data_IF_203230806303
#
_entry.id   IF_203230806303
#
_cell.length_a   1.000
_cell.length_b   1.000
_cell.length_c   1.000
_cell.angle_alpha   90.00
_cell.angle_beta   90.00
_cell.angle_gamma   90.00
#
_symmetry.space_group_name_H-M   'P 1'
#
loop_
_entity.id
_entity.type
_entity.pdbx_description
1 polymer ?
#
# COMPACT_ATOMS: atom_id res chain seq x y z
N UNK A 1 -14.83 -16.01 14.57
CA UNK A 1 -14.53 -14.78 12.98
C UNK A 1 -15.49 -15.61 11.98
N UNK A 2 -16.29 -14.86 11.39
CA UNK A 2 -16.71 -15.07 10.22
C UNK A 2 -16.11 -13.98 8.72
N UNK A 3 -16.27 -15.43 8.07
CA UNK A 3 -15.86 -14.18 6.54
C UNK A 3 -16.55 -14.34 5.49
N UNK A 4 -16.51 -13.07 4.84
CA UNK A 4 -17.68 -12.80 3.90
C UNK A 4 -16.54 -12.63 2.61
N UNK A 5 -17.06 -13.46 1.66
CA UNK A 5 -16.53 -13.00 0.27
C UNK A 5 -17.31 -14.23 -0.61
N UNK A 6 -16.72 -13.45 -2.17
CA UNK A 6 -16.72 -12.42 -3.07
C UNK A 6 -17.98 -11.24 -2.66
N UNK A 7 -17.48 -10.28 -3.13
CA UNK A 7 -17.73 -9.29 -3.53
C UNK A 7 -17.85 -7.84 -2.62
N UNK A 8 -18.69 -6.56 -2.45
CA UNK A 8 -18.40 -5.57 -1.80
C UNK A 8 -18.92 -6.04 -0.64
N UNK A 9 -18.23 -4.71 0.45
CA UNK A 9 -18.75 -4.55 2.09
C UNK A 9 -20.22 -4.54 1.80
N UNK A 10 -21.04 -3.82 1.31
CA UNK A 10 -22.53 -4.01 1.11
C UNK A 10 -23.49 -4.79 1.11
N UNK A 11 -22.47 -6.07 0.07
CA UNK A 11 -23.32 -7.29 0.15
C UNK A 11 -23.46 -8.43 0.88
N UNK A 12 -22.35 -8.42 2.26
CA UNK A 12 -22.61 -8.61 3.48
C UNK A 12 -23.00 -8.37 4.97
N UNK A 13 -22.83 -6.71 4.92
CA UNK A 13 -22.94 -5.46 6.00
C UNK A 13 -24.25 -6.17 6.76
N UNK A 14 -25.15 -6.15 6.73
CA UNK A 14 -26.59 -6.81 6.95
C UNK A 14 -26.17 -8.20 7.77
N UNK A 15 -25.53 -9.37 6.97
CA UNK A 15 -24.95 -10.56 7.74
C UNK A 15 -24.32 -9.68 8.62
N UNK A 16 -23.47 -8.88 9.06
CA UNK A 16 -22.90 -8.59 10.22
C UNK A 16 -23.80 -7.99 11.14
N UNK A 17 -24.70 -7.15 10.74
CA UNK A 17 -25.08 -6.43 11.66
C UNK A 17 -24.90 -4.87 12.42
N UNK A 18 -26.05 -4.32 12.98
CA UNK A 18 -25.57 -3.05 13.33
C UNK A 18 -24.79 -2.84 14.62
N UNK A 19 -24.75 -1.21 15.31
CA UNK A 19 -23.99 -1.08 16.16
C UNK A 19 -22.40 -1.81 16.42
N UNK A 20 -22.11 -1.57 15.25
CA UNK A 20 -20.74 -1.96 14.96
C UNK A 20 -19.77 -0.84 15.68
N UNK A 21 -18.92 -1.23 16.67
CA UNK A 21 -18.04 -0.36 17.85
C UNK A 21 -17.03 -0.58 17.23
N UNK A 22 -16.35 -1.39 16.67
CA UNK A 22 -14.69 -1.30 16.08
C UNK A 22 -14.55 -1.52 14.74
N UNK A 23 -14.34 -1.09 13.75
CA UNK A 23 -14.40 -1.19 12.40
C UNK A 23 -12.91 -1.15 12.00
N UNK A 24 -12.11 -2.12 11.10
CA UNK A 24 -11.43 -1.61 10.38
C UNK A 24 -11.34 -2.09 8.74
N UNK A 25 -10.95 -0.36 8.32
CA UNK A 25 -10.17 -0.20 6.98
C UNK A 25 -9.21 -0.44 6.30
N UNK A 26 -8.96 -1.66 5.10
CA UNK A 26 -7.73 -2.28 4.91
C UNK A 26 -8.47 -2.79 3.76
N UNK A 27 -8.92 -2.13 2.87
CA UNK A 27 -9.01 -2.45 1.28
C UNK A 27 -8.59 -2.09 0.42
N UNK A 28 -8.70 -1.68 -1.17
CA UNK A 28 -8.10 -1.30 -2.43
C UNK A 28 -7.26 -0.49 -2.08
N UNK A 29 -6.72 0.61 -1.41
CA UNK A 29 -5.91 1.55 -1.41
C UNK A 29 -6.05 2.72 -2.42
N UNK A 30 -7.18 3.08 -3.21
CA UNK A 30 -7.48 3.44 -4.20
C UNK A 30 -9.20 3.89 -4.54
N UNK A 31 -9.57 4.75 -4.81
CA UNK A 31 -10.60 5.57 -5.31
C UNK A 31 -10.91 4.67 -6.26
N UNK A 32 -12.35 4.25 -6.46
CA UNK A 32 -13.38 4.38 -5.22
C UNK A 32 -13.14 3.48 -3.81
N UNK A 33 -12.96 2.40 -4.11
CA UNK A 33 -13.17 1.54 -3.48
C UNK A 33 -12.93 1.50 -1.84
N UNK A 34 -12.00 2.44 -1.15
CA UNK A 34 -11.92 2.69 0.01
C UNK A 34 -13.22 3.64 0.98
N UNK A 35 -13.12 4.39 -0.22
CA UNK A 35 -14.05 5.33 0.03
C UNK A 35 -15.86 5.03 0.22
N UNK A 36 -16.06 4.01 -0.68
CA UNK A 36 -17.23 3.20 -0.87
C UNK A 36 -17.32 2.39 0.39
N UNK A 37 -16.37 1.32 0.63
CA UNK A 37 -16.02 0.50 1.45
C UNK A 37 -16.48 1.37 3.18
N UNK A 38 -16.17 2.46 3.57
CA UNK A 38 -16.77 3.48 4.77
C UNK A 38 -17.67 3.54 4.54
N UNK A 39 -18.59 4.34 3.55
CA UNK A 39 -19.96 4.63 3.08
C UNK A 39 -20.44 3.32 3.01
N UNK A 40 -20.33 2.04 2.91
CA UNK A 40 -20.63 1.05 3.30
C UNK A 40 -21.07 0.54 5.04
N UNK A 41 -19.87 0.96 5.46
CA UNK A 41 -20.29 0.51 6.95
C UNK A 41 -20.85 1.74 7.87
N UNK A 42 -20.84 2.61 7.61
CA UNK A 42 -21.13 4.00 7.96
C UNK A 42 -22.62 3.91 8.71
N UNK A 43 -23.55 3.21 7.86
CA UNK A 43 -24.91 3.38 8.43
C UNK A 43 -25.24 2.00 9.73
N UNK A 44 -24.35 1.52 9.81
CA UNK A 44 -24.05 0.38 10.68
C UNK A 44 -23.29 0.44 11.91
N UNK A 45 -22.44 1.50 12.14
CA UNK A 45 -21.71 1.77 13.31
C UNK A 45 -22.40 2.31 14.52
N UNK A 46 -21.57 1.92 15.79
CA UNK A 46 -22.48 2.63 16.63
C UNK A 46 -21.83 3.87 16.89
N UNK A 47 -22.55 4.46 17.85
CA UNK A 47 -22.23 5.83 18.59
C UNK A 47 -20.77 6.04 19.19
N UNK A 48 -20.33 6.98 18.45
CA UNK A 48 -18.98 6.67 18.94
C UNK A 48 -17.93 5.78 18.39
N UNK A 49 -18.38 4.58 17.64
CA UNK A 49 -17.24 3.87 16.78
C UNK A 49 -15.80 4.29 16.76
N UNK A 50 -15.12 3.47 16.90
CA UNK A 50 -13.46 3.55 16.39
C UNK A 50 -13.27 2.80 15.16
N UNK A 51 -12.91 3.48 14.07
CA UNK A 51 -12.71 3.60 12.83
C UNK A 51 -11.17 3.33 12.94
N UNK A 52 -10.34 2.32 12.26
CA UNK A 52 -9.01 2.05 12.28
C UNK A 52 -9.00 1.90 10.76
N UNK A 53 -7.80 2.89 10.21
CA UNK A 53 -7.22 2.75 9.07
C UNK A 53 -5.86 2.77 8.97
N UNK A 54 -5.54 1.66 7.82
CA UNK A 54 -3.65 1.41 7.65
C UNK A 54 -3.52 2.39 6.47
N UNK A 55 -2.04 2.30 5.93
CA UNK A 55 -2.03 3.14 5.08
C UNK A 55 -2.36 4.53 4.82
N UNK A 56 -1.65 4.79 5.42
CA UNK A 56 -2.33 6.87 5.54
C UNK A 56 -1.01 7.53 4.90
N UNK A 57 0.17 6.59 4.67
CA UNK A 57 1.07 7.23 4.05
C UNK A 57 1.65 7.03 2.73
N UNK A 58 0.58 5.38 2.10
CA UNK A 58 1.08 4.57 1.34
C UNK A 58 1.20 5.28 -0.03
N UNK A 59 0.51 6.06 -0.07
CA UNK A 59 1.07 7.46 -1.23
C UNK A 59 2.42 8.40 -1.23
N UNK A 60 3.15 8.36 -0.22
CA UNK A 60 4.28 8.93 -0.19
C UNK A 60 5.11 7.72 -0.11
N UNK A 61 5.42 6.65 0.60
CA UNK A 61 6.03 5.45 0.63
C UNK A 61 6.21 4.87 -0.65
N UNK A 62 5.60 4.96 -1.23
CA UNK A 62 5.52 4.16 -2.42
C UNK A 62 5.45 5.21 -3.80
N UNK A 63 5.38 6.16 -3.77
CA UNK A 63 5.59 7.45 -4.83
C UNK A 63 4.31 7.00 -5.87
N UNK A 64 3.17 7.02 -5.45
CA UNK A 64 2.05 6.94 -6.30
C UNK A 64 0.94 7.98 -5.31
N UNK A 65 0.94 8.90 -6.36
CA UNK A 65 0.65 10.91 -6.66
C UNK A 65 -1.10 10.17 -6.49
N UNK A 66 -1.58 8.94 -6.60
CA UNK A 66 -2.77 8.78 -6.82
C UNK A 66 -3.57 7.49 -5.69
N UNK A 67 -2.52 7.22 -5.38
CA UNK A 67 -3.33 6.38 -4.01
C UNK A 67 -3.27 6.98 -2.49
N UNK A 68 -3.94 8.00 -2.30
CA UNK A 68 -3.60 8.94 -0.77
C UNK A 68 -5.13 8.46 -0.45
N UNK A 69 -6.29 7.53 -0.68
CA UNK A 69 -7.31 7.54 -0.78
C UNK A 69 -7.49 7.44 1.02
N UNK A 70 -6.90 6.36 1.57
CA UNK A 70 -6.64 6.27 3.07
C UNK A 70 -6.21 7.44 3.75
N UNK A 71 -5.14 8.36 3.41
CA UNK A 71 -4.84 9.57 3.69
C UNK A 71 -6.22 10.63 3.91
N UNK A 72 -6.86 11.15 2.70
CA UNK A 72 -7.83 11.97 2.92
C UNK A 72 -9.03 11.62 3.18
N UNK A 73 -8.73 10.26 3.05
CA UNK A 73 -10.50 9.66 4.26
C UNK A 73 -10.39 9.50 5.97
N UNK A 74 -9.32 9.38 5.74
CA UNK A 74 -8.87 9.43 7.32
C UNK A 74 -9.05 10.87 7.67
N UNK A 75 -8.40 11.70 7.24
CA UNK A 75 -8.61 12.99 7.72
C UNK A 75 -9.52 13.72 7.67
N UNK A 76 -10.66 13.59 6.68
CA UNK A 76 -12.07 13.21 6.34
C UNK A 76 -12.96 13.39 7.73
N UNK A 77 -12.61 11.90 7.84
CA UNK A 77 -13.56 11.52 9.81
C UNK A 77 -13.77 12.53 10.46
N UNK A 78 -14.83 13.05 11.04
CA UNK A 78 -15.14 13.67 12.02
C UNK A 78 -15.38 12.84 12.95
N UNK A 79 -14.34 13.71 13.91
CA UNK A 79 -14.13 12.64 15.41
C UNK A 79 -12.34 12.85 16.32
N UNK A 80 -12.30 12.19 16.98
CA UNK A 80 -11.13 12.39 17.68
C UNK A 80 -10.12 11.68 17.14
N UNK A 81 -9.11 12.00 16.34
CA UNK A 81 -8.25 11.24 15.85
C UNK A 81 -6.93 11.17 16.45
N UNK A 82 -6.25 9.83 16.21
CA UNK A 82 -5.32 9.06 17.27
C UNK A 82 -4.21 8.58 16.04
N UNK A 83 -2.86 8.63 16.24
CA UNK A 83 -1.42 8.15 15.84
C UNK A 83 -1.21 7.03 16.00
N UNK A 84 -1.05 5.92 15.81
CA UNK A 84 -0.44 4.67 16.39
C UNK A 84 1.40 5.31 16.01
N UNK A 85 2.45 5.53 17.02
CA UNK A 85 3.62 5.95 17.09
C UNK A 85 4.10 4.72 16.41
N UNK A 86 4.72 4.49 15.38
CA UNK A 86 5.39 3.40 14.86
C UNK A 86 6.69 4.50 15.30
N UNK A 87 7.56 3.08 15.62
CA UNK A 87 9.29 3.60 15.15
C UNK A 87 10.00 3.63 13.83
N UNK A 88 9.04 2.97 13.01
CA UNK A 88 9.93 3.43 11.53
C UNK A 88 9.16 4.35 10.81
N UNK A 89 9.88 5.61 11.02
CA UNK A 89 9.12 6.81 10.17
C UNK A 89 10.37 6.99 8.94
N UNK A 90 10.24 6.58 8.09
CA UNK A 90 11.40 7.39 7.33
C UNK A 90 11.26 9.15 6.68
N UNK A 91 9.78 9.30 7.48
CA UNK A 91 9.75 10.61 7.36
C UNK A 91 9.75 11.82 8.41
N UNK A 92 10.17 10.65 9.60
CA UNK A 92 9.69 11.30 10.75
C UNK A 92 8.28 11.48 11.41
N UNK A 93 8.09 11.68 12.61
CA UNK A 93 6.89 11.18 13.58
C UNK A 93 5.46 11.86 13.17
N UNK A 94 5.02 12.78 12.56
CA UNK A 94 4.16 13.32 11.74
C UNK A 94 3.48 12.45 10.43
N UNK A 95 4.56 11.10 9.97
CA UNK A 95 3.89 10.34 9.07
C UNK A 95 3.42 9.12 9.59
N UNK A 96 2.99 8.76 10.28
CA UNK A 96 2.32 7.73 10.93
C UNK A 96 1.49 6.51 9.96
N UNK A 97 1.74 5.47 9.46
CA UNK A 97 1.02 4.85 8.07
C UNK A 97 -0.07 4.31 9.20
N UNK A 98 -0.34 3.76 10.37
CA UNK A 98 -1.62 3.73 10.78
C UNK A 98 -2.21 4.79 12.01
N UNK A 99 -3.85 4.70 11.65
CA UNK A 99 -4.55 5.85 12.85
C UNK A 99 -5.64 5.53 12.84
N UNK A 100 -6.76 5.73 13.79
CA UNK A 100 -8.05 5.35 14.43
C UNK A 100 -8.31 6.84 14.58
N UNK A 101 -9.73 6.70 14.51
CA UNK A 101 -10.73 7.71 14.89
C UNK A 101 -11.52 7.25 15.91
N UNK A 102 -11.93 7.90 16.80
CA UNK A 102 -13.55 8.05 17.64
C UNK A 102 -13.98 8.84 16.90
N UNK A 103 -15.43 8.13 16.09
CA UNK A 103 -16.05 9.37 15.37
C UNK A 103 -17.51 9.72 16.33
N UNK A 104 -17.49 11.36 16.17
CA UNK A 104 -18.75 11.72 16.69
C UNK A 104 -19.47 10.87 16.48
N UNK A 105 -20.80 11.01 17.87
CA UNK A 105 -22.04 10.21 17.45
C UNK A 105 -23.10 10.61 16.68
N UNK A 106 -22.70 11.74 15.97
CA UNK A 106 -23.64 12.64 14.78
C UNK A 106 -23.21 11.95 13.45
N UNK A 107 -22.65 11.00 13.41
CA UNK A 107 -21.85 10.87 11.83
C UNK A 107 -23.12 10.74 10.36
N UNK A 108 -24.33 10.50 10.70
CA UNK A 108 -24.99 10.53 10.06
C UNK A 108 -25.92 11.60 9.31
N UNK A 109 -25.39 12.94 10.55
CA UNK A 109 -25.10 14.51 9.77
C UNK A 109 -25.33 14.63 8.26
N UNK A 110 -25.82 15.39 7.97
CA UNK A 110 -25.91 15.82 6.60
C UNK A 110 -24.59 16.10 5.70
N UNK A 111 -24.31 17.59 6.42
CA UNK A 111 -23.06 17.80 6.01
C UNK A 111 -21.85 17.05 6.27
N UNK A 112 -21.92 15.86 7.23
CA UNK A 112 -20.93 15.23 7.54
C UNK A 112 -20.63 14.10 6.39
N UNK A 113 -22.13 14.09 5.73
CA UNK A 113 -22.55 12.87 4.42
C UNK A 113 -22.13 13.44 3.16
N UNK A 114 -22.48 14.49 2.98
CA UNK A 114 -21.10 15.90 2.21
C UNK A 114 -20.01 15.54 1.55
N UNK A 115 -19.51 15.93 3.00
CA UNK A 115 -17.68 15.56 3.05
C UNK A 115 -17.42 14.51 2.64
N UNK A 116 -17.68 13.47 2.87
CA UNK A 116 -17.72 11.54 2.58
C UNK A 116 -18.31 11.18 1.27
N UNK A 117 -19.52 11.68 0.63
CA UNK A 117 -19.85 11.32 -0.72
C UNK A 117 -18.63 12.36 -1.71
N UNK A 118 -18.44 13.46 -1.20
CA UNK A 118 -17.45 14.19 -2.22
C UNK A 118 -16.25 13.67 -2.17
N UNK A 119 -15.91 12.84 -0.87
CA UNK A 119 -14.83 12.35 -1.62
C UNK A 119 -14.42 10.78 -2.71
N UNK A 120 -16.04 11.19 -3.21
CA UNK A 120 -15.84 9.67 -4.55
C UNK A 120 -15.91 10.79 -5.66
N UNK A 121 -16.35 12.16 -5.58
CA UNK A 121 -15.74 13.55 -6.52
C UNK A 121 -14.12 13.05 -7.13
N UNK A 122 -13.40 12.63 -6.44
CA UNK A 122 -11.93 12.39 -6.70
C UNK A 122 -12.04 11.79 -7.75
N UNK A 123 -10.72 11.55 -8.79
CA UNK A 123 -10.57 10.97 -9.91
C UNK A 123 -10.65 9.26 -9.26
N UNK A 124 -11.56 8.12 -10.07
CA UNK A 124 -11.66 6.84 -9.69
C UNK A 124 -10.35 6.20 -10.25
N UNK A 125 -9.27 5.77 -9.85
CA UNK A 125 -8.62 4.69 -10.22
C UNK A 125 -9.42 3.33 -11.50
N UNK A 126 -9.99 3.09 -11.22
CA UNK A 126 -10.84 2.07 -11.66
C UNK A 126 -12.42 2.04 -11.85
N UNK A 127 -13.04 1.88 -13.06
CA UNK A 127 -14.30 1.69 -12.88
C UNK A 127 -15.13 0.21 -12.31
N UNK A 128 -16.25 0.73 -11.48
CA UNK A 128 -17.12 -0.41 -10.89
C UNK A 128 -17.82 -1.63 -12.15
N UNK A 129 -17.48 -2.29 -11.90
CA UNK A 129 -18.77 -3.25 -12.64
C UNK A 129 -20.08 -2.82 -12.84
N UNK A 130 -20.68 -3.68 -13.45
CA UNK A 130 -22.07 -3.16 -13.72
C UNK A 130 -23.00 -3.88 -12.16
N UNK A 131 -23.18 -4.83 -12.08
CA UNK A 131 -22.95 -5.37 -11.15
C UNK A 131 -23.31 -4.94 -9.25
N UNK A 132 -22.03 -4.36 -9.06
CA UNK A 132 -21.18 -3.53 -8.45
C UNK A 132 -21.94 -2.27 -8.23
N UNK A 133 -22.20 -1.53 -9.37
CA UNK A 133 -23.08 -0.46 -9.86
C UNK A 133 -24.50 -0.43 -8.70
N UNK A 134 -25.26 -1.71 -9.33
CA UNK A 134 -26.59 -1.53 -9.08
C UNK A 134 -26.50 -1.99 -7.24
N UNK A 135 -25.87 -2.79 -6.99
CA UNK A 135 -25.43 -3.06 -4.85
C UNK A 135 -24.88 -1.58 -4.39
N UNK A 136 -24.78 -0.84 -5.22
CA UNK A 136 -24.59 0.56 -4.88
C UNK A 136 -25.56 0.99 -5.06
N UNK A 137 -25.99 1.18 -5.33
CA UNK A 137 -27.25 2.05 -5.85
C UNK A 137 -28.97 1.78 -4.70
N UNK A 138 -28.66 0.13 -4.91
CA UNK A 138 -30.08 -0.36 -3.78
C UNK A 138 -29.73 -0.16 -2.16
N UNK A 139 -28.10 -0.23 -2.06
CA UNK A 139 -27.40 0.19 -0.48
C UNK A 139 -28.00 1.77 -0.36
N UNK A 140 -27.72 2.44 -1.49
CA UNK A 140 -27.97 3.70 -0.72
C UNK A 140 -29.29 3.99 -0.92
N UNK A 141 -30.09 3.55 -1.60
CA UNK A 141 -31.27 4.05 -1.59
C UNK A 141 -32.03 3.40 -0.34
N UNK A 142 -31.56 2.35 0.41
CA UNK A 142 -31.76 1.84 1.75
C UNK A 142 -31.31 2.69 2.87
N UNK A 143 -30.19 2.96 2.52
CA UNK A 143 -29.57 3.59 3.85
C UNK A 143 -29.06 5.13 4.08
N UNK A 144 -29.47 5.78 3.02
CA UNK A 144 -29.33 7.02 2.58
C UNK A 144 -30.51 7.89 2.30
N UNK A 145 -30.32 9.25 1.92
CA UNK A 145 -31.86 10.56 1.74
C UNK A 145 -31.09 10.28 -0.04
N UNK A 146 -32.55 10.23 -0.28
CA UNK A 146 -32.43 10.32 -1.71
C UNK A 146 -31.70 11.49 -2.67
N UNK A 147 -30.94 12.57 -1.97
CA UNK A 147 -30.23 13.68 -2.51
C UNK A 147 -28.84 12.83 -2.23
N UNK A 148 -28.46 12.00 -1.53
CA UNK A 148 -27.38 11.20 -1.91
C UNK A 148 -27.12 9.92 -2.99
N UNK A 149 -27.92 9.53 -3.06
CA UNK A 149 -28.30 8.48 -3.98
C UNK A 149 -28.44 9.45 -5.27
N UNK A 150 -28.78 10.26 -5.73
CA UNK A 150 -28.98 11.44 -6.89
C UNK A 150 -27.17 11.68 -6.52
N UNK A 151 -26.90 12.42 -5.70
CA UNK A 151 -25.33 12.90 -5.77
C UNK A 151 -24.53 11.42 -6.29
N UNK A 152 -24.40 10.55 -5.91
CA UNK A 152 -23.76 9.47 -6.51
C UNK A 152 -23.98 8.98 -7.95
N UNK A 153 -25.34 9.04 -7.75
CA UNK A 153 -25.32 8.80 -9.74
C UNK A 153 -24.82 9.56 -10.60
N UNK A 154 -25.09 11.37 -10.06
CA UNK A 154 -23.89 12.12 -10.61
C UNK A 154 -22.69 11.98 -10.91
N UNK A 155 -21.93 11.30 -9.59
CA UNK A 155 -20.48 11.25 -9.88
C UNK A 155 -20.61 10.12 -10.65
N UNK A 156 -20.93 8.95 -10.95
CA UNK A 156 -21.29 7.89 -11.41
C UNK A 156 -21.49 8.00 -12.85
N UNK A 157 -21.84 9.04 -13.25
CA UNK A 157 -21.59 9.67 -14.56
C UNK A 157 -20.48 10.54 -15.60
N UNK A 158 -20.15 11.09 -14.28
CA UNK A 158 -19.33 12.16 -14.15
C UNK A 158 -17.80 10.98 -14.71
N UNK A 159 -17.99 9.88 -14.05
CA UNK A 159 -16.59 9.12 -13.49
C UNK A 159 -16.86 8.33 -14.94
N UNK A 160 -17.52 7.77 -15.47
CA UNK A 160 -17.69 7.45 -17.08
C UNK A 160 -17.18 8.26 -17.91
N UNK A 161 -18.07 9.49 -17.48
CA UNK A 161 -17.50 10.39 -18.80
C UNK A 161 -16.02 10.65 -18.83
N UNK A 162 -15.40 10.53 -17.85
CA UNK A 162 -13.76 10.69 -17.61
C UNK A 162 -13.27 9.36 -18.31
N UNK A 163 -13.34 8.20 -17.83
CA UNK A 163 -12.88 7.04 -18.48
C UNK A 163 -13.30 6.63 -19.89
N UNK A 164 -14.40 7.21 -20.35
CA UNK A 164 -14.86 7.45 -21.84
C UNK A 164 -14.19 8.03 -22.84
N UNK A 165 -13.22 9.26 -22.10
CA UNK A 165 -13.20 10.15 -22.66
C UNK A 165 -11.48 10.74 -22.75
N UNK A 166 -11.03 9.26 -21.80
CA UNK A 166 -9.40 9.21 -21.59
C UNK A 166 -8.71 10.70 -20.60
N UNK A 167 -9.89 11.16 -20.10
CA UNK A 167 -9.80 12.70 -19.37
C UNK A 167 -8.91 12.36 -18.30
N UNK A 168 -8.76 11.34 -17.31
CA UNK A 168 -8.19 10.45 -16.97
C UNK A 168 -6.71 9.93 -17.54
N UNK A 169 -6.10 10.19 -17.66
CA UNK A 169 -4.84 9.33 -18.15
C UNK A 169 -4.09 8.52 -17.17
N UNK A 170 -4.68 7.84 -16.17
CA UNK A 170 -4.00 6.96 -15.35
C UNK A 170 -2.80 6.03 -15.96
N UNK A 171 -2.58 5.79 -17.33
CA UNK A 171 -1.58 5.97 -17.97
C UNK A 171 -0.63 7.23 -18.44
N UNK A 172 -0.78 8.24 -18.27
CA UNK A 172 0.34 9.28 -17.87
C UNK A 172 1.32 8.94 -17.43
N UNK A 173 2.70 8.34 -17.71
CA UNK A 173 3.20 7.78 -17.07
C UNK A 173 3.41 8.56 -16.05
N UNK A 174 4.01 8.37 -14.84
CA UNK A 174 5.03 8.85 -13.81
C UNK A 174 5.87 9.01 -14.66
N UNK A 175 6.51 10.18 -15.19
CA UNK A 175 7.78 10.69 -15.46
C UNK A 175 7.59 11.27 -13.75
N UNK A 176 8.78 11.06 -13.50
CA UNK A 176 9.19 11.95 -11.91
C UNK A 176 9.40 13.08 -12.62
N UNK A 177 8.39 14.30 -11.97
CA UNK A 177 8.45 15.28 -12.33
C UNK A 177 9.60 15.50 -11.13
N UNK A 178 10.40 15.51 -12.13
CA UNK A 178 12.49 15.74 -11.53
C UNK A 178 11.84 15.96 -10.04
N UNK A 179 12.17 15.04 -9.14
CA UNK A 179 12.47 15.20 -7.60
C UNK A 179 13.23 16.30 -7.96
N UNK A 180 13.18 17.06 -6.98
CA UNK A 180 14.08 18.47 -6.23
C UNK A 180 15.22 17.63 -6.06
N UNK A 181 16.00 17.03 -6.81
CA UNK A 181 16.92 15.80 -6.73
C UNK A 181 17.84 16.32 -5.35
N UNK A 182 17.58 15.72 -4.23
CA UNK A 182 18.47 15.79 -3.21
C UNK A 182 19.85 15.49 -3.45
N UNK A 183 20.64 16.18 -4.49
CA UNK A 183 21.78 16.20 -5.48
C UNK A 183 22.45 14.58 -4.24
N UNK A 184 22.15 13.57 -4.77
CA UNK A 184 23.47 12.41 -3.97
C UNK A 184 23.68 12.05 -5.46
N UNK A 185 24.26 13.03 -5.79
CA UNK A 185 25.55 11.84 -6.95
C UNK A 185 25.36 10.66 -7.22
N UNK A 186 24.54 10.53 -8.74
CA UNK A 186 24.98 9.51 -9.65
C UNK A 186 26.24 9.02 -9.91
N UNK A 187 27.08 9.78 -9.70
CA UNK A 187 28.06 9.41 -10.17
C UNK A 187 29.26 9.19 -9.32
N UNK A 188 29.00 8.49 -7.91
CA UNK A 188 29.45 7.83 -6.77
C UNK A 188 28.81 6.68 -6.08
N UNK A 189 28.24 5.65 -7.10
CA UNK A 189 27.46 4.68 -6.09
C UNK A 189 28.56 3.81 -5.84
N UNK A 190 29.63 3.29 -4.77
CA UNK A 190 30.31 2.56 -4.23
C UNK A 190 29.84 0.78 -5.06
N UNK A 191 30.69 -0.33 -5.31
CA UNK A 191 30.56 -1.17 -5.33
C UNK A 191 29.64 -2.08 -4.59
N UNK A 192 29.89 -1.55 -3.28
CA UNK A 192 28.71 -2.13 -1.73
C UNK A 192 27.43 -1.63 -2.39
N UNK A 193 27.31 -0.24 -2.39
CA UNK A 193 25.75 0.57 -2.44
C UNK A 193 24.87 -0.34 -3.46
N UNK A 194 25.83 -1.05 -4.89
CA UNK A 194 25.47 -1.79 -6.20
C UNK A 194 25.04 -3.58 -5.02
N UNK A 195 25.30 -3.61 -4.47
CA UNK A 195 25.26 -4.99 -3.73
C UNK A 195 23.88 -4.72 -2.60
N UNK A 196 24.03 -3.84 -2.11
CA UNK A 196 23.04 -3.26 -1.15
C UNK A 196 21.89 -2.90 -2.05
N UNK A 197 21.95 -2.45 -3.33
CA UNK A 197 20.67 -2.58 -3.88
C UNK A 197 20.46 -3.81 -4.91
N UNK A 198 20.81 -4.77 -4.81
CA UNK A 198 20.25 -6.65 -4.95
C UNK A 198 19.30 -6.95 -4.09
N UNK A 199 17.90 -7.46 -4.92
CA UNK A 199 16.60 -8.15 -3.94
C UNK A 199 17.43 -8.84 -2.97
N UNK A 200 18.56 -9.51 -2.79
CA UNK A 200 18.72 -10.48 -1.75
C UNK A 200 18.93 -9.52 -0.41
N UNK A 201 19.50 -8.66 -0.51
CA UNK A 201 20.24 -7.56 0.36
C UNK A 201 19.03 -7.25 1.19
N UNK A 202 17.98 -6.72 0.39
CA UNK A 202 16.37 -5.84 0.50
C UNK A 202 15.59 -6.88 1.30
N UNK A 203 15.09 -7.84 0.71
CA UNK A 203 14.93 -9.28 1.55
C UNK A 203 15.60 -9.27 2.63
N UNK A 204 16.46 -9.63 3.05
CA UNK A 204 17.53 -10.15 4.11
C UNK A 204 17.21 -8.95 5.39
N UNK A 205 17.48 -7.99 4.76
CA UNK A 205 16.91 -6.53 5.69
C UNK A 205 15.78 -6.40 6.33
N UNK A 206 14.93 -6.79 5.29
CA UNK A 206 13.48 -6.93 5.59
C UNK A 206 12.98 -7.84 6.57
N UNK A 207 13.86 -9.14 6.41
CA UNK A 207 13.49 -10.12 7.41
C UNK A 207 14.18 -10.09 8.73
N UNK A 208 15.19 -9.51 8.88
CA UNK A 208 15.74 -8.84 10.19
C UNK A 208 14.95 -7.63 10.95
N UNK A 209 14.57 -7.07 10.39
CA UNK A 209 13.79 -5.95 11.13
C UNK A 209 12.28 -6.38 11.56
N UNK A 210 11.97 -7.17 10.40
CA UNK A 210 10.62 -7.64 11.06
C UNK A 210 10.29 -8.81 11.67
N UNK A 211 11.47 -9.74 11.78
CA UNK A 211 11.46 -10.66 12.68
C UNK A 211 11.25 -10.37 14.60
N UNK A 212 12.00 -8.93 14.71
CA UNK A 212 11.98 -8.73 16.19
C UNK A 212 10.70 -8.17 17.10
N UNK A 213 9.24 -8.24 16.19
CA UNK A 213 8.17 -8.34 17.17
C UNK A 213 7.12 -8.77 16.25
N UNK A 214 6.48 -8.87 17.15
CA UNK A 214 5.09 -9.81 16.96
C UNK A 214 3.94 -9.34 15.53
N UNK A 215 3.80 -8.15 15.78
CA UNK A 215 3.16 -7.02 14.75
C UNK A 215 3.76 -7.44 13.40
N UNK A 216 5.75 -7.49 13.68
CA UNK A 216 6.57 -7.74 12.22
C UNK A 216 6.29 -8.89 11.29
N UNK A 217 5.95 -9.89 12.50
CA UNK A 217 5.94 -11.41 11.60
C UNK A 217 4.66 -10.81 10.72
N UNK A 218 3.67 -10.53 11.65
CA UNK A 218 2.01 -10.21 10.37
C UNK A 218 2.11 -10.01 9.70
N UNK A 219 3.40 -8.98 9.60
CA UNK A 219 3.01 -7.26 8.04
C UNK A 219 4.22 -8.41 7.06
N UNK A 220 4.80 -9.29 8.00
CA UNK A 220 6.05 -9.78 6.79
C UNK A 220 6.12 -10.06 5.29
N UNK A 221 5.07 -11.06 5.42
CA UNK A 221 4.40 -11.53 3.80
C UNK A 221 4.33 -10.24 2.56
N UNK A 222 3.31 -8.89 3.78
CA UNK A 222 3.28 -7.88 2.43
C UNK A 222 4.19 -7.21 2.70
N UNK A 223 5.25 -6.98 3.48
CA UNK A 223 6.48 -6.31 3.11
C UNK A 223 7.51 -7.17 2.29
N UNK A 224 7.53 -8.35 2.31
CA UNK A 224 8.68 -8.61 1.17
C UNK A 224 7.60 -8.93 -0.13
N UNK A 225 6.73 -8.74 -0.43
CA UNK A 225 5.95 -8.61 -1.49
C UNK A 225 5.91 -7.40 -2.05
N UNK A 226 5.51 -6.59 -1.37
CA UNK A 226 6.04 -4.77 -1.80
C UNK A 226 8.20 -4.96 -2.07
N UNK A 227 8.31 -4.86 -1.41
CA UNK A 227 10.09 -5.24 -1.68
C UNK A 227 10.53 -5.72 -2.95
N UNK A 228 9.86 -6.92 -3.67
CA UNK A 228 9.68 -7.53 -4.60
C UNK A 228 9.10 -6.67 -5.93
N UNK A 229 8.59 -6.22 -5.91
CA UNK A 229 7.67 -5.84 -6.85
C UNK A 229 8.12 -4.05 -7.05
N UNK A 230 8.58 -3.35 -5.95
CA UNK A 230 9.27 -2.53 -6.16
C UNK A 230 10.86 -2.51 -6.99
N UNK A 231 11.37 -3.75 -6.54
CA UNK A 231 12.71 -3.90 -7.22
C UNK A 231 12.31 -4.35 -8.52
N UNK A 232 11.69 -5.00 -8.91
CA UNK A 232 11.12 -5.18 -10.31
C UNK A 232 10.81 -4.28 -11.40
N UNK A 233 10.15 -3.14 -10.82
CA UNK A 233 10.40 -1.63 -11.05
C UNK A 233 10.99 -0.73 -11.58
N UNK A 234 11.85 -0.96 -10.35
CA UNK A 234 13.32 -0.45 -10.77
C UNK A 234 14.21 -0.84 -11.66
N UNK A 235 14.59 -2.46 -11.58
CA UNK A 235 14.95 -3.16 -12.89
C UNK A 235 14.49 -2.36 -14.46
N UNK A 236 12.98 -2.55 -14.49
CA UNK A 236 12.67 -2.16 -15.90
C UNK A 236 12.97 -0.54 -16.41
N UNK A 237 13.06 -0.09 -15.15
CA UNK A 237 13.14 1.55 -15.53
C UNK A 237 14.52 1.55 -15.84
N UNK A 238 15.83 0.86 -14.95
CA UNK A 238 16.93 0.77 -15.60
C UNK A 238 16.91 0.47 -17.16
N UNK A 239 16.77 -0.73 -17.10
CA UNK A 239 16.56 -1.59 -18.87
C UNK A 239 16.30 -0.31 -19.74
N UNK A 240 14.87 0.76 -19.39
CA UNK A 240 14.38 1.53 -20.29
C UNK A 240 15.43 2.50 -20.47
N UNK A 241 16.02 3.14 -19.36
CA UNK A 241 16.83 4.04 -19.55
C UNK A 241 18.19 3.88 -19.94
N UNK A 242 18.51 2.63 -19.86
CA UNK A 242 20.13 1.96 -20.69
C UNK A 242 19.41 1.74 -22.26
N UNK A 243 18.34 1.64 -22.96
CA UNK A 243 17.93 1.69 -23.99
C UNK A 243 17.60 2.94 -24.64
N UNK A 244 17.64 3.82 -23.28
CA UNK A 244 17.45 5.41 -24.80
C UNK A 244 18.88 5.93 -24.41
N UNK A 245 19.76 5.49 -23.53
CA UNK A 245 21.03 6.18 -23.37
C UNK A 245 21.90 5.03 -23.11
N UNK A 246 22.72 4.20 -23.96
CA UNK A 246 23.98 2.80 -23.35
C UNK A 246 24.57 3.66 -22.36
N UNK A 247 25.22 4.73 -22.54
CA UNK A 247 26.51 5.15 -21.52
C UNK A 247 25.88 5.04 -19.72
N UNK A 248 24.50 5.01 -19.63
CA UNK A 248 24.07 4.99 -18.47
C UNK A 248 24.27 3.85 -17.70
N UNK A 249 24.58 2.84 -18.32
CA UNK A 249 24.64 1.31 -18.18
C UNK A 249 25.97 1.48 -17.15
N UNK A 250 25.54 0.75 -15.65
CA UNK A 250 26.73 0.72 -14.56
C UNK A 250 27.81 0.07 -15.31
N UNK A 251 29.17 0.33 -14.80
CA UNK A 251 30.44 -0.47 -15.49
C UNK A 251 30.35 -1.85 -14.50
N UNK A 252 30.77 -3.01 -15.19
CA UNK A 252 31.19 -4.66 -14.25
C UNK A 252 31.39 -4.55 -12.81
N UNK A 253 31.40 -5.05 -12.01
CA UNK A 253 31.23 -4.80 -10.78
C UNK A 253 32.82 -4.14 -10.64
N UNK A 254 34.11 -5.40 -11.47
CA UNK A 254 35.19 -5.53 -10.65
C UNK A 254 35.88 -4.42 -11.42
N UNK A 255 35.18 -3.06 -11.55
CA UNK A 255 35.57 -2.12 -11.72
C UNK A 255 35.41 -1.06 -10.96
N UNK A 256 34.38 -1.35 -9.49
CA UNK A 256 34.58 -0.26 -8.85
C UNK A 256 36.18 -0.38 -8.00
N UNK A 257 36.37 0.35 -7.20
CA UNK A 257 37.66 0.94 -6.44
C UNK A 257 37.45 -0.45 -5.22
N UNK A 258 36.08 -0.31 -4.66
CA UNK A 258 36.04 -0.92 -3.26
C UNK A 258 35.05 -2.47 -3.57
N UNK A 259 35.71 -2.67 -5.10
CA UNK A 259 35.30 -4.26 -5.48
C UNK A 259 35.48 -5.20 -4.12
N UNK A 260 36.23 -5.44 -3.44
CA UNK A 260 37.22 -6.18 -2.26
C UNK A 260 35.87 -6.17 -1.38
N UNK A 261 35.62 -4.81 -0.83
CA UNK A 261 34.60 -4.62 0.17
C UNK A 261 32.90 -5.18 -0.32
N UNK A 262 32.83 -5.05 -1.56
CA UNK A 262 31.11 -5.24 -2.23
C UNK A 262 31.04 -7.10 -2.09
N UNK A 263 32.46 -7.45 -2.66
CA UNK A 263 32.29 -9.03 -2.57
C UNK A 263 32.15 -9.47 -0.78
N UNK A 264 32.68 -8.77 0.22
CA UNK A 264 32.60 -9.18 1.02
C UNK A 264 30.56 -9.01 1.80
N UNK A 265 30.62 -8.01 1.29
CA UNK A 265 28.94 -7.76 1.53
C UNK A 265 28.39 -8.68 0.71
N UNK A 266 28.24 -9.42 -0.58
CA UNK A 266 27.79 -10.97 -1.15
C UNK A 266 27.89 -12.11 0.21
N UNK A 267 28.61 -11.64 1.29
CA UNK A 267 28.97 -12.67 2.06
C UNK A 267 28.54 -12.65 3.65
N UNK A 268 27.77 -11.31 3.88
CA UNK A 268 27.03 -10.85 5.14
C UNK A 268 25.92 -11.80 5.24
N UNK A 269 25.60 -11.49 6.46
CA UNK A 269 24.18 -12.37 6.76
C UNK A 269 23.47 -11.65 6.55
N UNK A 270 22.75 -11.09 6.00
CA UNK A 270 21.87 -10.51 5.69
C UNK A 270 21.34 -10.70 4.02
N UNK A 271 22.58 -10.11 3.35
CA UNK A 271 22.79 -11.05 1.93
C UNK A 271 22.14 -12.57 1.83
N UNK A 272 23.10 -13.38 2.49
CA UNK A 272 23.24 -14.91 2.08
C UNK A 272 21.43 -14.86 3.07
N UNK A 273 20.84 -14.44 3.79
CA UNK A 273 19.70 -14.90 4.60
C UNK A 273 18.49 -14.65 3.36
N UNK A 274 18.74 -13.33 2.49
CA UNK A 274 17.78 -12.92 1.73
C UNK A 274 17.90 -14.24 0.46
N UNK A 275 19.00 -14.53 -0.19
CA UNK A 275 19.44 -15.33 -1.01
C UNK A 275 18.36 -16.45 -0.46
N UNK A 276 18.60 -17.14 0.37
CA UNK A 276 17.82 -18.33 1.37
C UNK A 276 16.90 -17.91 1.31
N UNK A 277 15.86 -17.28 1.56
CA UNK A 277 14.38 -16.86 1.54
C UNK A 277 14.22 -16.82 0.36
N UNK A 278 14.17 -16.47 -0.75
CA UNK A 278 14.08 -16.25 -2.25
C UNK A 278 13.97 -17.86 -2.57
N UNK A 279 14.97 -18.39 -2.65
CA UNK A 279 15.24 -19.89 -2.64
C UNK A 279 14.08 -20.58 -2.26
N UNK A 280 13.91 -20.17 -0.88
CA UNK A 280 12.84 -21.18 -0.25
C UNK A 280 11.26 -20.57 -0.56
N UNK A 281 11.28 -19.34 -1.22
CA UNK A 281 9.51 -19.17 -1.49
C UNK A 281 9.49 -19.39 -2.92
N UNK A 282 10.97 -20.22 -3.91
CA UNK A 282 10.48 -20.88 -5.03
C UNK A 282 10.55 -21.88 -4.73
N UNK A 283 10.32 -22.92 -3.71
CA UNK A 283 10.33 -24.02 -3.72
C UNK A 283 9.01 -24.00 -2.10
N UNK A 284 8.30 -23.53 -2.46
CA UNK A 284 7.77 -23.39 -1.13
C UNK A 284 7.11 -24.99 -0.89
N UNK A 285 6.33 -25.21 -1.98
CA UNK A 285 5.30 -26.52 -2.22
C UNK A 285 6.02 -27.49 -2.04
N UNK A 286 7.76 -27.48 -1.56
CA UNK A 286 8.45 -28.94 -1.71
C UNK A 286 9.07 -28.94 -0.04
N UNK A 287 8.80 -27.71 0.77
CA UNK A 287 8.43 -27.78 1.89
C UNK A 287 10.05 -27.07 1.89
N UNK A 288 10.27 -25.60 1.32
CA UNK A 288 11.41 -25.00 1.56
C UNK A 288 11.61 -24.10 2.13
N UNK A 289 10.38 -23.51 3.24
CA UNK A 289 10.68 -23.10 4.06
C UNK A 289 11.02 -23.51 5.49
N UNK A 290 10.77 -25.02 5.24
CA UNK A 290 11.13 -26.01 6.37
C UNK A 290 12.79 -25.84 6.36
N UNK A 291 13.67 -26.03 5.31
CA UNK A 291 14.84 -25.95 4.87
C UNK A 291 15.21 -24.64 5.18
N UNK A 292 14.62 -23.52 4.88
CA UNK A 292 15.02 -21.97 5.36
C UNK A 292 15.66 -22.13 6.80
N UNK A 293 14.91 -22.79 7.83
CA UNK A 293 14.56 -23.01 8.98
C UNK A 293 16.25 -23.36 9.07
N UNK A 294 16.88 -24.40 8.07
CA UNK A 294 18.00 -25.18 8.67
C UNK A 294 18.96 -24.55 7.96
N UNK A 295 19.14 -23.98 7.03
CA UNK A 295 19.61 -22.66 6.41
C UNK A 295 20.23 -21.97 7.13
N UNK A 296 19.68 -21.40 7.63
CA UNK A 296 19.34 -20.19 8.85
C UNK A 296 20.12 -20.07 10.01
N UNK A 297 20.41 -21.23 10.58
CA UNK A 297 21.19 -22.03 11.43
C UNK A 297 22.71 -22.10 11.10
N UNK A 298 22.77 -22.38 9.88
CA UNK A 298 24.40 -23.03 9.58
C UNK A 298 24.61 -21.11 9.01
N UNK A 299 23.95 -20.80 8.13
CA UNK A 299 24.41 -19.39 7.81
C UNK A 299 24.97 -18.63 9.30
N UNK A 300 24.24 -18.51 10.66
CA UNK A 300 24.57 -18.05 11.62
C UNK A 300 26.16 -18.25 12.36
N UNK A 301 25.85 -19.91 12.24
CA UNK A 301 27.51 -20.15 12.80
C UNK A 301 28.58 -20.19 12.09
N UNK A 302 28.54 -19.63 10.81
CA UNK A 302 29.21 -19.39 9.59
C UNK A 302 30.12 -18.09 10.38
N UNK A 303 29.55 -16.86 10.94
CA UNK A 303 29.61 -15.63 10.93
C UNK A 303 30.37 -15.12 12.21
#
# INVERSE_FOLDING_TARGET
MEFFSPGLACNHIDKVGGDIDLCIIDTMHSYPGEALDFLFVLPYLSKNAVVIMHDLTFHILCDVSYRNVCSVLFSSFFGRKHYLRENYIHYGPNFQNIGYCVLDDNQMEEEKLYVYFKLLNLPWNYMLKKQDICDCIEFFKLNYTEDFLVLFLKILEIQQKWFETDKINFYDKWRPKKSLSVNRNMINSSGKDRIHNRLSYKIGQALIENSKSIWGYIRMPFVLSYIKDKHKLEQKAYKEKIKENPNLALPPLETYPDYDEALREKECFTYKLGEAFIKASKNWYGGGYIKLLFEIRKIEKRQ
#
